data_IF_464488201391
#
_entry.id   IF_464488201391
#
_cell.length_a   1.000
_cell.length_b   1.000
_cell.length_c   1.000
_cell.angle_alpha   90.00
_cell.angle_beta   90.00
_cell.angle_gamma   90.00
#
_symmetry.space_group_name_H-M   'P 1'
#
loop_
_entity.id
_entity.type
_entity.pdbx_description
1 polymer ?
#
# COMPACT_ATOMS: atom_id res chain seq x y z
N UNK A 1 -10.48 -10.65 0.38
CA UNK A 1 -10.44 -9.43 1.70
C UNK A 1 -8.94 -10.21 2.11
N UNK A 2 -8.75 -9.52 2.76
CA UNK A 2 -7.20 -9.87 3.38
C UNK A 2 -7.41 -10.71 4.47
N UNK A 3 -6.56 -11.65 4.98
CA UNK A 3 -6.47 -12.23 6.48
C UNK A 3 -6.00 -11.19 7.56
N UNK A 4 -7.29 -10.89 8.39
CA UNK A 4 -6.91 -10.68 9.07
C UNK A 4 -5.45 -10.83 10.49
N UNK A 5 -5.23 -12.04 9.78
CA UNK A 5 -3.85 -12.21 10.43
C UNK A 5 -2.73 -12.11 9.87
N UNK A 6 -2.67 -11.30 8.74
CA UNK A 6 -1.33 -10.65 7.98
C UNK A 6 -1.17 -9.68 8.08
N UNK A 7 -0.06 -8.93 8.63
CA UNK A 7 0.26 -7.19 8.65
C UNK A 7 0.87 -7.31 7.28
N UNK A 8 1.03 -6.21 6.84
CA UNK A 8 1.81 -5.12 6.18
C UNK A 8 2.70 -4.15 6.25
N UNK A 9 4.26 -4.58 5.97
CA UNK A 9 5.10 -3.52 6.77
C UNK A 9 5.65 -2.83 5.52
N UNK A 10 6.29 -2.02 5.20
CA UNK A 10 6.57 -1.15 3.86
C UNK A 10 7.86 -0.47 4.50
N UNK A 11 8.92 0.15 3.39
CA UNK A 11 9.96 0.63 3.82
C UNK A 11 10.55 1.29 2.39
N UNK A 12 11.61 1.52 2.29
CA UNK A 12 12.28 1.60 0.76
C UNK A 12 12.16 0.47 -0.27
N UNK A 13 11.10 0.81 -0.84
CA UNK A 13 11.23 0.18 -2.05
C UNK A 13 11.21 -1.86 -1.74
N UNK A 14 10.42 -1.93 -0.51
CA UNK A 14 10.37 -2.94 -0.07
C UNK A 14 8.68 -3.15 0.40
N UNK A 15 8.06 -4.52 0.47
CA UNK A 15 6.90 -4.57 1.43
C UNK A 15 6.75 -6.28 1.90
N UNK A 16 7.17 -6.00 3.07
CA UNK A 16 7.07 -7.36 3.90
C UNK A 16 5.43 -8.04 4.19
N UNK A 17 5.31 -9.12 3.93
CA UNK A 17 4.27 -9.52 4.63
C UNK A 17 4.52 -10.50 5.55
N UNK A 18 3.25 -10.22 6.95
CA UNK A 18 4.17 -11.06 8.27
C UNK A 18 3.05 -11.95 8.71
N UNK A 19 3.05 -12.92 8.97
CA UNK A 19 1.92 -14.01 9.81
C UNK A 19 1.64 -13.19 11.08
N UNK A 20 0.43 -12.28 11.79
CA UNK A 20 0.85 -11.90 12.96
C UNK A 20 0.67 -12.74 14.23
N UNK A 21 0.26 -14.09 13.88
CA UNK A 21 0.30 -15.24 14.81
C UNK A 21 0.25 -16.17 15.42
N UNK A 22 1.97 -16.46 14.20
CA UNK A 22 3.33 -16.94 14.17
C UNK A 22 4.20 -16.08 14.43
N UNK A 23 4.17 -14.95 14.20
CA UNK A 23 5.29 -14.40 13.57
C UNK A 23 6.18 -14.05 12.81
N UNK A 24 6.04 -14.76 11.97
CA UNK A 24 6.96 -15.44 10.87
C UNK A 24 6.35 -14.35 9.50
N UNK A 25 7.41 -14.29 9.36
CA UNK A 25 7.92 -13.29 7.94
C UNK A 25 7.45 -14.39 6.39
N UNK A 26 6.38 -13.87 6.19
CA UNK A 26 5.75 -15.09 4.98
C UNK A 26 6.44 -14.66 3.75
N UNK A 27 6.91 -13.38 3.60
CA UNK A 27 7.53 -12.73 2.08
C UNK A 27 7.81 -11.21 2.59
N UNK A 28 9.13 -11.32 1.58
CA UNK A 28 9.60 -9.84 1.24
C UNK A 28 9.22 -9.68 -0.15
N UNK A 29 8.03 -8.60 -0.25
CA UNK A 29 8.02 -7.96 -1.79
C UNK A 29 9.08 -6.99 -2.41
N UNK A 30 9.69 -6.92 -3.01
CA UNK A 30 10.90 -5.94 -4.19
C UNK A 30 9.88 -5.21 -5.03
N UNK A 31 9.54 -3.93 -4.89
CA UNK A 31 8.99 -2.88 -5.67
C UNK A 31 9.99 -2.15 -5.99
N UNK A 32 9.48 -2.36 -7.65
CA UNK A 32 10.43 -1.06 -8.50
C UNK A 32 9.53 -0.13 -8.84
N UNK A 33 9.83 1.42 -7.35
CA UNK A 33 9.10 2.05 -7.45
C UNK A 33 10.61 2.89 -6.70
N UNK A 34 10.64 4.34 -7.54
CA UNK A 34 11.37 5.17 -7.44
C UNK A 34 11.02 5.97 -6.15
N UNK A 35 10.43 5.92 -5.20
CA UNK A 35 10.00 6.81 -4.17
C UNK A 35 10.02 5.47 -3.26
N UNK A 36 10.26 6.42 -1.76
CA UNK A 36 9.67 5.75 -0.62
C UNK A 36 7.77 5.73 -0.33
N UNK A 37 7.92 4.15 0.06
CA UNK A 37 6.67 4.20 0.11
C UNK A 37 6.38 3.92 1.63
N UNK A 38 5.09 4.81 2.34
CA UNK A 38 4.86 5.66 3.24
C UNK A 38 3.78 4.95 4.34
N UNK A 39 2.78 4.16 3.06
CA UNK A 39 1.89 3.66 3.64
C UNK A 39 1.40 2.27 2.55
N UNK A 40 0.37 1.41 2.76
CA UNK A 40 0.31 0.14 2.18
C UNK A 40 -1.31 -0.33 2.61
N UNK A 41 -1.93 -0.70 1.95
CA UNK A 41 -3.50 -1.27 2.40
C UNK A 41 -3.76 -2.15 1.13
N UNK A 42 -4.36 -3.04 1.45
CA UNK A 42 -4.79 -4.12 0.79
C UNK A 42 -6.20 -4.10 0.20
N UNK A 43 -6.40 -4.22 -1.10
CA UNK A 43 -7.76 -4.28 -1.71
C UNK A 43 -8.59 -5.79 -1.65
N UNK A 44 -7.78 -6.38 -1.84
CA UNK A 44 -8.41 -7.44 -1.63
C UNK A 44 -7.12 -8.98 -1.49
N UNK A 45 -7.01 -10.07 -1.79
CA UNK A 45 -6.31 -11.03 -1.40
C UNK A 45 -4.79 -10.83 -2.72
N UNK A 46 -5.38 -10.32 -3.41
CA UNK A 46 -4.18 -10.07 -5.13
C UNK A 46 -3.66 -8.61 -5.10
N UNK A 47 -4.66 -8.06 -4.55
CA UNK A 47 -4.30 -6.33 -5.36
C UNK A 47 -3.92 -5.53 -3.76
N UNK A 48 -2.84 -4.46 -3.70
CA UNK A 48 -2.64 -3.67 -2.77
C UNK A 48 -2.85 -2.00 -3.41
N UNK A 49 -2.73 -1.30 -2.37
CA UNK A 49 -2.56 0.44 -2.96
C UNK A 49 -1.39 0.47 -2.04
N UNK A 50 -0.25 1.27 -2.59
CA UNK A 50 0.61 1.97 -1.48
C UNK A 50 0.88 3.55 -2.00
N UNK A 51 1.21 4.23 -0.93
CA UNK A 51 1.15 5.67 -1.00
C UNK A 51 2.64 6.00 -0.56
N UNK A 52 3.15 6.72 -1.41
CA UNK A 52 4.30 7.12 -1.34
C UNK A 52 4.64 8.62 -0.82
N UNK A 53 6.31 9.04 -0.81
CA UNK A 53 6.49 9.99 -0.20
C UNK A 53 6.33 11.67 -1.76
N UNK A 54 6.11 10.62 -3.09
CA UNK A 54 6.30 11.79 -4.04
C UNK A 54 4.50 11.73 -4.78
N UNK A 55 3.77 11.80 -3.29
CA UNK A 55 2.70 11.82 -3.86
C UNK A 55 1.67 10.91 -4.49
N UNK A 56 1.91 9.67 -4.69
CA UNK A 56 1.01 9.19 -5.78
C UNK A 56 0.33 7.89 -4.53
N UNK A 57 -0.41 7.50 -5.23
CA UNK A 57 -1.14 6.13 -4.98
C UNK A 57 -0.89 5.55 -5.75
N UNK A 58 -0.58 3.82 -5.72
CA UNK A 58 -0.56 2.78 -6.76
C UNK A 58 -0.98 1.83 -6.85
N UNK A 59 -1.55 1.73 -7.25
CA UNK A 59 -2.68 0.21 -7.34
C UNK A 59 -1.86 -0.98 -7.99
N UNK A 60 -1.57 -2.12 -7.29
CA UNK A 60 -0.43 -2.69 -7.56
C UNK A 60 -1.08 -4.63 -7.80
N UNK A 61 -1.08 -5.80 -8.26
CA UNK A 61 -1.50 -7.09 -8.33
C UNK A 61 -0.63 -7.94 -7.75
N UNK A 62 -0.48 -8.40 -6.74
CA UNK A 62 0.67 -9.79 -6.22
C UNK A 62 0.27 -10.69 -7.43
N UNK A 63 1.27 -11.12 -7.99
CA UNK A 63 1.58 -12.17 -9.43
C UNK A 63 3.22 -13.14 -8.95
N UNK A 64 3.26 -14.39 -8.70
CA UNK A 64 4.47 -14.73 -8.78
C UNK A 64 5.34 -13.80 -7.59
N UNK A 65 4.81 -13.74 -6.57
CA UNK A 65 5.49 -12.68 -5.41
C UNK A 65 6.54 -11.31 -5.86
N UNK A 66 6.23 -11.05 -7.18
CA UNK A 66 6.45 -9.89 -7.68
C UNK A 66 5.15 -9.01 -7.64
N UNK A 67 4.98 -7.45 -7.70
CA UNK A 67 4.25 -6.55 -7.69
C UNK A 67 4.48 -6.22 -9.15
N UNK A 68 2.90 -6.27 -10.06
CA UNK A 68 2.30 -5.80 -11.03
C UNK A 68 1.79 -4.47 -11.25
N UNK A 69 2.18 -3.30 -11.56
CA UNK A 69 1.32 -2.09 -11.77
C UNK A 69 0.15 -2.43 -12.47
N UNK A 70 -0.99 -1.58 -11.86
CA UNK A 70 -2.05 -1.57 -12.46
C UNK A 70 -2.65 -0.62 -13.19
N UNK A 71 -2.67 0.59 -11.47
CA UNK A 71 -2.74 1.74 -11.55
C UNK A 71 -2.18 2.90 -11.48
N UNK A 72 -1.85 4.19 -11.44
CA UNK A 72 -1.00 5.17 -10.65
C UNK A 72 -2.18 6.42 -10.53
N UNK A 73 -2.04 6.86 -9.56
CA UNK A 73 -2.49 8.56 -9.39
C UNK A 73 -1.64 9.16 -9.33
N UNK A 74 -1.23 10.27 -9.86
CA UNK A 74 0.08 11.22 -9.83
C UNK A 74 -0.36 12.25 -9.08
N UNK A 75 -0.47 12.85 -8.29
CA UNK A 75 -0.49 14.35 -7.74
C UNK A 75 -1.61 14.23 -6.35
N UNK A 76 -1.73 12.91 -6.22
CA UNK A 76 -2.76 12.34 -5.47
C UNK A 76 -3.01 13.54 -4.13
N UNK A 77 -2.52 14.12 -3.51
CA UNK A 77 -2.01 14.87 -2.51
C UNK A 77 -0.98 16.58 -2.92
N UNK A 78 -1.15 16.78 -2.16
CA UNK A 78 -0.56 18.04 -2.59
C UNK A 78 1.51 17.96 -1.61
N UNK A 79 1.39 16.95 -0.79
CA UNK A 79 2.22 16.07 0.11
C UNK A 79 2.59 14.76 -0.23
N UNK A 80 3.45 14.19 0.45
CA UNK A 80 3.76 12.94 0.11
C UNK A 80 2.16 12.56 1.15
N UNK A 81 1.99 10.95 1.20
CA UNK A 81 1.30 10.00 1.46
C UNK A 81 1.25 9.52 2.45
N UNK A 82 0.60 10.04 3.87
CA UNK A 82 1.63 9.07 5.04
C UNK A 82 0.43 7.84 5.39
N UNK A 83 -0.76 7.78 5.13
CA UNK A 83 -1.54 6.89 5.26
C UNK A 83 -2.44 6.12 4.76
N UNK A 84 -3.01 4.85 4.38
CA UNK A 84 -3.98 4.32 3.15
C UNK A 84 -4.95 3.84 4.41
N UNK A 85 -6.05 3.86 4.04
CA UNK A 85 -7.40 2.77 5.15
C UNK A 85 -8.64 2.05 3.88
N UNK A 86 -8.62 0.68 3.95
CA UNK A 86 -9.84 0.59 3.29
C UNK A 86 -10.59 0.26 4.27
N UNK A 87 -11.87 1.37 3.83
CA UNK A 87 -13.21 1.39 4.62
C UNK A 87 -13.91 0.50 4.24
N UNK A 88 -13.79 -0.40 3.12
CA UNK A 88 -14.73 -1.25 2.98
C UNK A 88 -15.78 -0.83 1.62
N UNK A 89 -16.81 -1.52 0.84
CA UNK A 89 -17.44 -1.16 0.04
C UNK A 89 -16.83 -0.13 -1.23
N UNK A 90 -15.47 -0.19 -1.39
CA UNK A 90 -15.27 0.05 -2.38
C UNK A 90 -14.70 1.63 -2.26
N UNK A 91 -14.20 2.04 -0.86
CA UNK A 91 -14.18 3.43 -0.48
C UNK A 91 -12.36 3.46 0.42
N UNK A 92 -11.76 3.89 -0.08
CA UNK A 92 -9.96 4.19 0.53
C UNK A 92 -10.34 5.43 0.70
N UNK A 93 -9.66 6.07 2.06
CA UNK A 93 -9.07 6.78 2.70
C UNK A 93 -8.03 7.11 2.58
N UNK A 94 -7.71 8.14 2.31
CA UNK A 94 -6.17 8.68 2.21
C UNK A 94 -5.68 10.05 3.10
N UNK A 95 -4.41 10.05 3.70
CA UNK A 95 -4.36 10.75 4.72
C UNK A 95 -2.31 11.52 3.94
N UNK A 96 -2.53 12.66 4.37
CA UNK A 96 -1.08 13.32 3.78
C UNK A 96 -0.65 14.64 5.04
N UNK A 97 0.39 14.64 4.57
CA UNK A 97 1.37 15.94 5.05
C UNK A 97 1.09 16.64 4.54
N UNK A 98 0.26 16.96 3.57
CA UNK A 98 -0.47 18.34 3.34
C UNK A 98 -1.41 18.73 4.07
N UNK A 99 -2.32 18.29 5.34
CA UNK A 99 -2.75 18.09 6.35
C UNK A 99 -4.80 17.84 5.86
N UNK A 100 -4.36 17.26 4.33
CA UNK A 100 -6.15 16.56 4.24
C UNK A 100 -6.25 15.37 4.11
N UNK A 101 -7.19 15.56 4.23
CA UNK A 101 -8.04 13.46 4.04
C UNK A 101 -8.78 13.74 2.87
N UNK A 102 -8.34 12.43 1.98
CA UNK A 102 -9.34 12.41 0.81
C UNK A 102 -9.92 10.93 1.24
N UNK A 103 -11.43 10.59 0.04
CA UNK A 103 -12.27 9.16 0.09
C UNK A 103 -11.87 9.36 -1.36
N UNK A 104 -11.32 7.83 -1.82
CA UNK A 104 -11.27 7.78 -3.45
C UNK A 104 -12.31 6.32 -3.47
#
# INVERSE_FOLDING_TARGET
MISKDLLLITGENKISIINVNSYNLIKTINVDNSSWINAVCMLNKDMILTGDYNKRIIQWKIENDNLKLISKKENAHDDEILTLLNLGNGLILSGSRDKSIKIW
#
